data_IF_586173899462
#
_entry.id   IF_586173899462
#
_cell.length_a   1.000
_cell.length_b   1.000
_cell.length_c   1.000
_cell.angle_alpha   90.00
_cell.angle_beta   90.00
_cell.angle_gamma   90.00
#
_symmetry.space_group_name_H-M   'P 1'
#
loop_
_entity.id
_entity.type
_entity.pdbx_description
1 polymer ?
#
# COMPACT_ATOMS: atom_id res chain seq x y z
N UNK A 1 10.42 12.35 -3.75
CA UNK A 1 10.49 13.20 -1.89
C UNK A 1 12.09 12.87 -1.41
N UNK A 2 12.32 14.15 -0.47
CA UNK A 2 13.56 14.18 0.41
C UNK A 2 12.82 13.55 1.98
N UNK A 3 13.48 12.69 3.08
CA UNK A 3 13.01 11.83 3.60
C UNK A 3 13.07 13.07 4.97
N UNK A 4 13.80 14.08 4.73
CA UNK A 4 13.79 15.49 5.62
C UNK A 4 12.08 15.94 6.08
N UNK A 5 11.75 16.17 4.62
CA UNK A 5 10.44 16.42 4.80
C UNK A 5 8.78 15.92 5.07
N UNK A 6 8.94 14.55 5.64
CA UNK A 6 8.57 13.66 6.21
C UNK A 6 9.09 12.99 7.50
N UNK A 7 10.62 13.62 7.52
CA UNK A 7 10.53 13.15 9.31
C UNK A 7 11.85 14.35 9.72
N UNK A 8 10.97 15.66 9.92
CA UNK A 8 11.79 16.79 9.87
C UNK A 8 12.46 16.41 11.34
N UNK A 9 11.67 15.74 12.24
CA UNK A 9 12.22 16.16 13.42
C UNK A 9 13.64 14.73 13.45
N UNK A 10 14.03 14.16 12.70
CA UNK A 10 14.86 12.55 12.43
C UNK A 10 16.20 13.46 11.78
N UNK A 11 17.38 13.89 12.08
CA UNK A 11 18.46 14.72 12.15
C UNK A 11 19.39 13.73 10.89
N UNK A 12 19.23 12.41 10.57
CA UNK A 12 19.43 11.49 9.94
C UNK A 12 19.03 11.40 8.88
N UNK A 13 18.10 12.01 8.49
CA UNK A 13 17.45 12.24 7.18
C UNK A 13 18.01 13.44 6.67
N UNK A 14 18.39 14.02 7.07
CA UNK A 14 18.78 16.01 6.49
C UNK A 14 19.90 15.90 5.65
N UNK A 15 21.05 14.48 5.21
CA UNK A 15 22.01 14.56 4.43
C UNK A 15 21.59 13.22 3.42
N UNK A 16 20.14 12.91 3.74
CA UNK A 16 20.30 11.57 3.10
C UNK A 16 19.99 11.99 1.28
N UNK A 17 20.53 11.75 0.11
CA UNK A 17 20.05 12.05 -1.17
C UNK A 17 19.92 10.62 -2.21
N UNK A 18 20.47 9.77 -1.60
CA UNK A 18 20.34 7.95 -2.03
C UNK A 18 19.07 7.08 -1.70
N UNK A 19 18.19 7.89 -1.02
CA UNK A 19 17.13 7.08 -0.87
C UNK A 19 16.02 8.13 -1.00
N UNK A 20 14.60 8.04 -1.14
CA UNK A 20 13.63 8.82 -1.45
C UNK A 20 12.81 7.84 -1.28
N UNK A 21 11.40 9.20 -0.66
CA UNK A 21 9.55 8.52 -0.66
C UNK A 21 9.11 9.09 -1.56
N UNK A 22 8.13 8.06 -2.35
CA UNK A 22 6.82 8.53 -3.04
C UNK A 22 5.78 8.63 -2.32
N UNK A 23 5.23 9.96 -2.53
CA UNK A 23 4.32 10.49 -1.05
C UNK A 23 5.11 10.58 -0.33
N UNK A 24 4.10 9.56 0.95
CA UNK A 24 4.01 9.77 2.46
C UNK A 24 3.99 8.36 2.60
N UNK A 25 3.99 7.00 1.46
CA UNK A 25 3.49 6.01 1.93
C UNK A 25 4.68 5.20 1.50
N UNK A 26 6.10 5.11 0.48
CA UNK A 26 6.45 4.35 -0.26
C UNK A 26 7.93 5.02 -0.21
N UNK A 27 9.14 4.17 0.53
CA UNK A 27 10.42 4.33 0.64
C UNK A 27 11.19 3.37 -0.23
N UNK A 28 12.14 4.07 -1.46
CA UNK A 28 12.58 3.13 -2.21
C UNK A 28 14.38 3.52 -1.80
N UNK A 29 15.09 2.64 -1.93
CA UNK A 29 16.55 2.21 -1.24
C UNK A 29 17.02 1.35 -2.81
N UNK A 30 17.15 2.00 -3.34
CA UNK A 30 18.02 1.93 -5.07
C UNK A 30 19.57 1.40 -4.41
N UNK A 31 20.08 0.13 -5.23
CA UNK A 31 21.47 0.21 -5.22
C UNK A 31 22.19 1.34 -5.86
N UNK A 32 22.97 2.14 -5.98
CA UNK A 32 23.62 2.82 -6.83
C UNK A 32 24.85 2.73 -7.38
N UNK A 33 25.70 1.57 -6.47
CA UNK A 33 27.01 0.91 -7.19
C UNK A 33 27.04 0.39 -8.11
N UNK A 34 28.04 0.46 -9.45
CA UNK A 34 28.02 0.09 -10.56
C UNK A 34 28.43 -1.10 -9.94
N UNK A 35 27.46 -1.97 -10.43
CA UNK A 35 27.98 -3.64 -10.51
C UNK A 35 28.82 -3.93 -11.86
N UNK A 36 30.15 -4.23 -11.44
CA UNK A 36 31.35 -4.75 -12.90
C UNK A 36 31.35 -6.20 -12.89
N UNK A 37 32.18 -6.84 -13.14
CA UNK A 37 32.77 -8.35 -13.58
C UNK A 37 33.28 -8.55 -11.99
N UNK A 38 34.09 -8.00 -12.13
CA UNK A 38 35.01 -8.11 -10.73
C UNK A 38 34.67 -7.98 -9.35
N UNK A 39 33.01 -6.59 -9.21
CA UNK A 39 32.63 -6.46 -7.72
C UNK A 39 31.07 -6.56 -8.00
N UNK A 40 30.75 -7.29 -7.18
CA UNK A 40 28.96 -7.07 -7.40
C UNK A 40 28.91 -6.77 -5.34
N UNK A 41 28.34 -5.57 -5.86
CA UNK A 41 27.47 -5.30 -4.44
C UNK A 41 26.21 -5.80 -4.44
N UNK A 42 26.45 -6.80 -3.70
CA UNK A 42 24.87 -7.28 -2.75
C UNK A 42 24.16 -6.95 -1.59
N UNK A 43 24.48 -5.87 -1.25
CA UNK A 43 24.09 -5.07 -0.19
C UNK A 43 23.80 -3.16 -0.37
N UNK A 44 22.89 -2.73 0.36
CA UNK A 44 22.80 -1.33 0.36
C UNK A 44 22.73 -0.76 1.21
N UNK A 45 23.50 0.21 1.91
CA UNK A 45 23.54 0.77 3.26
C UNK A 45 22.26 1.86 3.05
N UNK A 46 21.43 1.55 3.73
CA UNK A 46 19.98 2.38 3.25
C UNK A 46 19.57 3.00 5.44
N UNK A 47 18.94 3.70 5.24
CA UNK A 47 18.41 4.43 6.83
C UNK A 47 16.72 3.75 6.43
N UNK A 48 16.34 3.32 7.31
CA UNK A 48 15.31 3.21 7.93
C UNK A 48 14.55 3.93 8.89
N UNK A 49 13.95 4.98 8.18
CA UNK A 49 12.94 6.09 9.20
C UNK A 49 12.25 5.23 11.01
N UNK A 50 12.00 6.26 11.61
CA UNK A 50 11.57 5.94 12.87
C UNK A 50 9.97 5.85 12.84
N UNK A 51 9.77 4.35 11.98
CA UNK A 51 8.43 4.57 11.92
C UNK A 51 8.24 2.75 11.60
N UNK A 52 6.72 2.61 11.74
CA UNK A 52 6.41 0.93 11.43
C UNK A 52 7.06 1.33 9.04
N UNK A 53 7.52 -0.18 8.92
CA UNK A 53 7.71 -0.16 7.90
C UNK A 53 7.53 -1.60 7.61
N UNK A 54 6.67 -1.76 6.15
CA UNK A 54 6.69 -3.46 5.34
C UNK A 54 7.31 -3.70 4.66
N UNK A 55 8.38 -4.69 3.76
CA UNK A 55 8.83 -4.74 2.58
C UNK A 55 8.00 -5.10 1.49
N UNK A 56 8.02 -4.54 0.46
CA UNK A 56 7.35 -4.86 -0.38
C UNK A 56 7.71 -5.61 -1.78
N UNK A 57 7.59 -6.74 -2.85
CA UNK A 57 6.35 -7.35 -2.05
C UNK A 57 5.68 -7.74 -1.53
N UNK A 58 6.71 -8.29 -0.27
CA UNK A 58 6.55 -9.48 0.76
C UNK A 58 5.56 -9.51 1.95
N UNK A 59 5.13 -7.80 1.80
CA UNK A 59 4.55 -7.22 3.01
C UNK A 59 4.80 -7.60 4.31
N UNK A 60 5.98 -8.55 4.98
CA UNK A 60 6.48 -8.37 5.77
C UNK A 60 7.00 -7.59 6.62
N UNK A 61 6.70 -7.51 7.96
CA UNK A 61 7.19 -6.04 8.59
C UNK A 61 8.59 -6.04 9.33
N UNK A 62 9.24 -4.88 9.05
CA UNK A 62 10.58 -4.54 8.87
C UNK A 62 10.72 -4.70 10.34
N UNK A 63 11.96 -5.56 10.72
CA UNK A 63 12.14 -5.42 12.13
C UNK A 63 13.19 -4.78 12.86
N UNK A 64 13.60 -3.32 12.04
CA UNK A 64 14.07 -1.91 12.21
C UNK A 64 13.83 -0.91 11.87
N UNK A 65 13.48 -0.09 12.85
CA UNK A 65 13.75 1.10 12.77
C UNK A 65 14.28 2.63 12.81
N UNK A 66 14.44 3.77 12.76
CA UNK A 66 15.54 4.64 13.57
C UNK A 66 16.98 4.56 13.31
N UNK A 67 17.45 3.31 12.29
CA UNK A 67 18.49 3.27 11.96
C UNK A 67 18.79 3.04 10.80
N UNK A 68 20.13 3.17 10.69
CA UNK A 68 21.37 2.48 8.99
C UNK A 68 20.88 1.08 8.79
N UNK A 69 20.88 0.39 8.07
CA UNK A 69 20.82 -0.84 7.97
C UNK A 69 21.19 -1.46 6.65
N UNK A 70 21.92 -2.44 6.51
CA UNK A 70 22.68 -3.14 5.51
C UNK A 70 21.54 -4.23 4.92
N UNK A 71 21.07 -3.82 3.56
CA UNK A 71 19.71 -4.35 3.07
C UNK A 71 20.11 -5.23 1.99
N UNK A 72 19.75 -6.33 1.58
CA UNK A 72 20.24 -7.28 0.15
C UNK A 72 19.29 -6.45 -0.15
N UNK A 73 20.58 -6.43 -1.58
CA UNK A 73 20.42 -5.82 -3.16
C UNK A 73 21.27 -6.83 -3.93
N UNK A 74 20.71 -8.23 -4.32
CA UNK A 74 21.15 -9.00 -5.53
C UNK A 74 20.28 -7.97 -6.98
N UNK A 75 21.21 -7.83 -7.61
CA UNK A 75 20.71 -7.93 -9.14
C UNK A 75 18.90 -7.87 -9.42
N UNK A 76 18.92 -8.47 -8.95
CA UNK A 76 17.03 -8.77 -9.53
C UNK A 76 16.51 -7.66 -8.68
N UNK A 77 16.80 -7.36 -7.35
CA UNK A 77 15.98 -6.71 -6.44
C UNK A 77 16.78 -5.40 -6.05
N UNK A 78 15.25 -4.30 -5.84
CA UNK A 78 15.09 -3.16 -5.44
C UNK A 78 14.70 -3.15 -4.18
N UNK A 79 15.21 -2.42 -2.78
CA UNK A 79 14.29 -2.58 -1.93
C UNK A 79 13.55 -1.39 -2.12
N UNK A 80 12.46 -1.49 -1.83
CA UNK A 80 11.32 -1.20 -1.58
C UNK A 80 10.15 -1.16 -0.33
N UNK A 81 9.91 -0.31 0.47
CA UNK A 81 9.26 -0.11 2.09
C UNK A 81 7.76 0.69 1.97
N UNK A 82 6.78 -0.23 2.62
CA UNK A 82 5.73 0.67 2.50
C UNK A 82 5.78 1.13 3.86
N UNK A 83 5.05 2.48 4.53
CA UNK A 83 5.08 2.90 5.73
C UNK A 83 3.69 2.79 5.98
N UNK A 84 3.54 2.02 7.86
CA UNK A 84 2.53 1.75 8.15
C UNK A 84 1.67 2.91 8.39
N UNK A 85 0.66 2.74 8.47
CA UNK A 85 -0.49 4.09 8.96
C UNK A 85 -1.35 4.44 7.07
N UNK A 86 -0.77 3.36 5.92
CA UNK A 86 -1.01 3.92 4.65
C UNK A 86 -1.84 2.91 3.80
N UNK A 87 -3.45 3.47 2.92
CA UNK A 87 -3.66 2.68 2.52
C UNK A 87 -3.15 2.60 0.73
N UNK A 88 -2.47 1.73 0.24
CA UNK A 88 -2.22 2.21 -1.38
C UNK A 88 -3.31 1.48 -2.17
N UNK A 89 -4.02 2.12 -3.06
CA UNK A 89 -4.30 1.91 -3.74
C UNK A 89 -3.48 0.94 -5.26
N UNK A 90 -4.22 -0.02 -5.81
CA UNK A 90 -2.50 -0.69 -6.99
C UNK A 90 -4.03 -1.22 -7.87
N UNK A 91 -3.19 -1.45 -9.38
CA UNK A 91 -3.94 -1.96 -10.62
C UNK A 91 -3.27 -3.38 -10.53
N UNK A 92 -4.26 -3.97 -10.84
CA UNK A 92 -3.18 -5.72 -11.47
C UNK A 92 -2.76 -5.09 -13.06
N UNK A 93 -1.71 -5.32 -12.80
CA UNK A 93 -0.56 -4.95 -14.16
C UNK A 93 -1.01 -5.67 -16.09
N UNK A 94 -1.51 -4.41 -16.91
CA UNK A 94 -2.19 -4.65 -18.21
C UNK A 94 -0.11 -4.72 -18.99
N UNK A 95 -0.29 -5.08 -20.33
CA UNK A 95 0.36 -5.18 -21.09
C UNK A 95 0.93 -3.43 -21.45
N UNK A 96 0.13 -2.56 -21.00
CA UNK A 96 0.01 -1.20 -21.45
C UNK A 96 -1.22 -0.45 -20.40
N UNK A 97 -0.91 0.69 -20.43
CA UNK A 97 -2.03 1.43 -19.56
C UNK A 97 -3.03 1.32 -20.00
N UNK A 98 -3.47 0.99 -21.51
CA UNK A 98 -4.79 1.31 -21.95
C UNK A 98 -5.41 -0.06 -21.55
N UNK A 99 -5.09 -1.26 -21.23
CA UNK A 99 -5.03 -2.50 -20.73
C UNK A 99 -5.40 -2.26 -19.19
N UNK A 100 -4.34 -1.79 -18.99
CA UNK A 100 -4.24 -2.02 -17.12
C UNK A 100 -5.60 -0.84 -16.48
N UNK A 101 -5.71 -0.31 -17.15
CA UNK A 101 -6.67 0.74 -16.62
C UNK A 101 -8.24 0.25 -16.70
N UNK A 102 -8.13 -1.18 -17.45
CA UNK A 102 -9.04 -1.86 -17.37
C UNK A 102 -9.53 -2.75 -16.23
N UNK A 103 -7.87 -3.23 -15.92
CA UNK A 103 -8.19 -4.77 -14.39
C UNK A 103 -8.44 -4.40 -13.25
N UNK A 104 -9.00 -5.35 -12.40
CA UNK A 104 -9.27 -4.43 -10.80
C UNK A 104 -8.43 -4.10 -10.46
N UNK A 105 -8.87 -3.53 -9.51
CA UNK A 105 -7.88 -2.68 -8.24
C UNK A 105 -7.62 -3.84 -7.06
N UNK A 106 -6.50 -3.59 -6.61
CA UNK A 106 -5.95 -3.82 -5.07
C UNK A 106 -5.62 -3.31 -4.31
N UNK A 107 -6.44 -2.94 -2.59
CA UNK A 107 -5.86 -2.51 -2.07
C UNK A 107 -4.50 -2.78 -1.14
N UNK A 108 -3.80 -2.43 -0.98
CA UNK A 108 -2.48 -2.85 0.05
C UNK A 108 -2.64 -1.69 1.14
N UNK A 109 -3.26 -2.32 2.43
CA UNK A 109 -3.23 -1.76 3.59
C UNK A 109 -2.51 -2.04 4.89
N UNK A 110 -1.73 -1.20 5.02
CA UNK A 110 -0.24 -0.96 5.95
C UNK A 110 -0.79 -0.59 7.18
N UNK A 111 -0.78 -1.61 8.38
CA UNK A 111 -1.44 -0.70 9.69
C UNK A 111 -0.27 0.02 9.80
N UNK A 112 -0.69 1.21 10.98
CA UNK A 112 0.32 1.33 11.60
C UNK A 112 0.54 0.98 13.07
N UNK A 113 1.40 1.42 14.02
CA UNK A 113 1.76 0.68 15.24
C UNK A 113 0.43 0.79 16.07
N UNK A 114 -0.13 1.80 15.63
CA UNK A 114 -1.93 1.69 16.26
C UNK A 114 -3.09 0.45 15.91
N UNK A 115 -2.54 -0.20 14.81
CA UNK A 115 -3.30 -0.94 14.00
C UNK A 115 -4.85 0.09 12.70
N UNK A 116 -4.33 0.95 12.64
CA UNK A 116 -5.00 2.23 11.68
C UNK A 116 -4.26 2.57 10.49
N UNK A 117 -4.87 2.60 9.69
CA UNK A 117 -4.49 3.38 8.20
C UNK A 117 -5.05 4.25 7.26
N UNK A 118 -5.07 4.96 6.47
CA UNK A 118 -5.42 5.85 5.37
C UNK A 118 -5.11 6.06 4.22
N UNK A 119 -5.87 6.25 3.08
CA UNK A 119 -5.78 6.56 1.51
C UNK A 119 -6.68 6.52 1.38
N UNK A 120 -5.84 7.66 -0.30
CA UNK A 120 -7.33 8.05 -1.14
C UNK A 120 -6.57 7.45 -2.40
N UNK A 121 -7.95 7.24 -3.17
CA UNK A 121 -7.36 7.41 -4.87
C UNK A 121 -8.72 8.33 -5.50
N UNK A 122 -7.98 9.09 -6.62
CA UNK A 122 -8.40 9.92 -7.30
C UNK A 122 -8.18 9.12 -8.93
N UNK A 123 -9.62 9.37 -9.64
CA UNK A 123 -9.22 8.95 -10.78
C UNK A 123 -10.46 9.11 -11.96
N UNK A 124 -9.41 9.60 -12.94
CA UNK A 124 -9.92 10.31 -14.43
C UNK A 124 -10.16 9.42 -15.52
N UNK A 125 -10.31 9.82 -16.83
CA UNK A 125 -9.68 9.33 -17.91
C UNK A 125 -8.06 9.05 -17.96
N UNK A 126 -7.40 10.07 -17.21
CA UNK A 126 -5.80 10.12 -17.62
C UNK A 126 -5.35 11.05 -18.93
N UNK A 127 -6.15 11.97 -19.71
CA UNK A 127 -5.89 12.25 -20.66
C UNK A 127 -6.91 13.79 -20.76
N UNK A 128 -8.10 13.87 -20.50
CA UNK A 128 -8.63 15.37 -20.77
C UNK A 128 -8.38 16.31 -19.89
N UNK A 129 -8.60 17.78 -20.32
CA UNK A 129 -8.53 18.95 -19.79
C UNK A 129 -9.57 18.87 -19.01
N UNK A 130 -8.61 19.92 -17.41
CA UNK A 130 -10.25 19.94 -16.80
C UNK A 130 -11.06 19.01 -16.13
N UNK A 131 -10.13 17.82 -15.77
CA UNK A 131 -11.06 17.18 -15.01
C UNK A 131 -11.61 17.11 -13.59
N UNK A 132 -11.00 17.77 -13.33
CA UNK A 132 -11.35 18.53 -11.76
C UNK A 132 -12.11 19.47 -11.98
N UNK A 133 -12.08 20.58 -12.77
CA UNK A 133 -12.88 21.76 -12.52
C UNK A 133 -14.36 21.44 -13.66
N UNK A 134 -14.17 20.61 -14.19
CA UNK A 134 -15.59 20.12 -14.86
C UNK A 134 -16.24 18.65 -14.00
N UNK A 135 -15.73 17.74 -12.88
CA UNK A 135 -15.78 16.94 -12.00
C UNK A 135 -16.02 15.61 -12.52
N UNK A 136 -15.14 15.13 -13.84
CA UNK A 136 -15.22 14.12 -14.93
C UNK A 136 -14.00 13.27 -14.18
N UNK A 137 -14.35 13.32 -12.79
CA UNK A 137 -13.57 11.90 -11.92
C UNK A 137 -14.19 10.83 -10.77
N UNK A 138 -13.82 10.18 -10.49
CA UNK A 138 -13.74 9.15 -9.08
C UNK A 138 -12.84 9.82 -8.28
N UNK A 139 -13.44 10.07 -6.96
CA UNK A 139 -12.43 9.96 -6.06
C UNK A 139 -12.98 9.42 -4.72
N UNK A 140 -12.13 8.27 -4.22
CA UNK A 140 -12.51 7.54 -2.89
C UNK A 140 -11.27 8.07 -1.57
N UNK A 141 -12.03 8.10 -0.42
CA UNK A 141 -11.23 7.76 0.76
C UNK A 141 -11.21 6.42 1.27
N UNK A 142 -10.15 6.09 1.69
CA UNK A 142 -9.74 4.65 2.67
C UNK A 142 -9.86 5.30 3.84
N UNK A 143 -10.23 4.18 4.89
CA UNK A 143 -10.04 4.26 6.20
C UNK A 143 -10.22 2.76 7.08
N UNK A 144 -8.88 2.88 8.12
CA UNK A 144 -8.61 1.30 8.23
C UNK A 144 -9.02 1.76 10.06
N UNK A 145 -9.66 1.39 10.52
CA UNK A 145 -9.91 1.60 12.46
C UNK A 145 -10.70 0.67 12.91
N UNK A 146 -10.17 0.05 14.06
CA UNK A 146 -10.82 -0.87 14.77
C UNK A 146 -10.88 -2.43 13.69
N UNK A 147 -9.95 -3.04 13.09
CA UNK A 147 -10.17 -4.14 12.23
C UNK A 147 -11.41 -4.10 10.82
N UNK A 148 -11.65 -2.55 10.95
CA UNK A 148 -12.95 -2.74 9.61
C UNK A 148 -11.97 -1.45 8.71
N UNK A 149 -11.88 -2.04 7.13
CA UNK A 149 -11.57 -1.14 6.67
C UNK A 149 -12.54 -0.83 5.70
N UNK A 150 -12.84 0.57 5.49
CA UNK A 150 -13.88 1.12 4.51
C UNK A 150 -13.43 2.12 3.90
N UNK A 151 -14.21 1.99 2.56
CA UNK A 151 -14.29 2.20 1.45
C UNK A 151 -15.63 3.50 0.66
N UNK A 152 -14.87 4.66 1.11
CA UNK A 152 -16.08 5.82 0.95
C UNK A 152 -15.71 6.05 -0.67
N UNK A 153 -17.05 6.78 -1.53
CA UNK A 153 -16.89 6.55 -2.39
C UNK A 153 -17.36 8.34 -2.50
N UNK A 154 -16.86 9.24 -2.82
CA UNK A 154 -17.11 10.52 -2.47
C UNK A 154 -17.15 11.47 -3.81
N UNK A 155 -17.03 11.05 -4.76
CA UNK A 155 -17.30 11.18 -6.07
C UNK A 155 -17.29 10.53 -7.27
N UNK A 156 -18.14 9.37 -8.05
CA UNK A 156 -18.48 9.06 -8.98
C UNK A 156 -18.90 8.96 -10.31
N UNK A 157 -18.65 10.46 -10.81
CA UNK A 157 -18.65 10.79 -11.95
C UNK A 157 -18.35 10.61 -13.18
N UNK A 158 -16.85 9.98 -13.10
CA UNK A 158 -16.24 9.26 -14.48
C UNK A 158 -16.61 7.93 -14.38
N UNK A 159 -17.50 7.20 -15.44
CA UNK A 159 -18.36 5.91 -15.69
C UNK A 159 -17.43 4.82 -16.69
N UNK A 160 -16.98 5.35 -17.34
CA UNK A 160 -16.27 4.81 -18.31
C UNK A 160 -14.77 3.64 -17.89
N UNK A 161 -14.48 3.87 -16.57
CA UNK A 161 -13.90 2.79 -15.96
C UNK A 161 -14.89 1.71 -14.87
N UNK A 162 -14.38 0.39 -15.30
CA UNK A 162 -15.14 -0.61 -14.40
C UNK A 162 -15.19 -0.19 -12.86
N UNK A 163 -14.22 0.38 -12.68
CA UNK A 163 -13.61 0.24 -10.61
C UNK A 163 -13.68 -0.59 -10.21
N UNK A 164 -13.35 -1.60 -10.43
CA UNK A 164 -13.53 -3.06 -9.55
C UNK A 164 -12.86 -3.33 -8.81
N UNK A 165 -12.95 -3.53 -7.22
CA UNK A 165 -12.06 -3.92 -6.41
C UNK A 165 -11.98 -5.63 -6.25
N UNK A 166 -10.84 -5.97 -6.21
CA UNK A 166 -10.70 -7.89 -6.45
C UNK A 166 -9.85 -8.00 -5.40
N UNK A 167 -8.79 -7.65 -4.81
CA UNK A 167 -8.08 -8.11 -3.70
C UNK A 167 -7.87 -7.00 -2.46
N UNK A 168 -8.27 -7.22 -1.26
CA UNK A 168 -7.38 -6.22 -0.10
C UNK A 168 -6.40 -7.33 0.35
N UNK A 169 -5.07 -6.97 0.83
CA UNK A 169 -4.18 -6.94 1.31
C UNK A 169 -4.03 -6.31 2.38
N UNK A 170 -4.05 -6.92 3.79
CA UNK A 170 -3.88 -5.98 5.10
C UNK A 170 -2.65 -7.00 5.92
N UNK A 171 -1.75 -5.92 5.58
CA UNK A 171 -0.82 -5.68 6.69
C UNK A 171 -0.50 -5.68 8.41
N UNK A 172 0.48 -6.28 8.88
CA UNK A 172 0.38 -6.10 10.29
C UNK A 172 -0.51 -6.58 11.39
N UNK A 173 -1.57 -7.68 11.07
CA UNK A 173 -2.42 -8.41 11.75
C UNK A 173 -1.92 -8.95 12.93
N UNK A 174 -1.38 -9.14 14.16
CA UNK A 174 -0.03 -9.43 15.43
C UNK A 174 -1.51 -10.80 15.86
N UNK A 175 -2.89 -10.19 15.36
CA UNK A 175 -3.59 -11.76 16.31
C UNK A 175 -4.07 -12.68 15.53
N UNK A 176 -4.42 -13.80 15.76
CA UNK A 176 -4.80 -14.88 14.86
C UNK A 176 -6.46 -14.85 14.22
N UNK A 177 -6.53 -14.13 12.57
CA UNK A 177 -7.84 -13.84 12.01
C UNK A 177 -8.85 -14.93 12.12
N UNK A 178 -9.91 -15.01 12.90
CA UNK A 178 -11.08 -15.74 12.89
C UNK A 178 -12.28 -16.11 11.82
N UNK A 179 -12.59 -14.72 11.09
CA UNK A 179 -13.82 -14.23 10.15
C UNK A 179 -13.69 -13.39 9.91
N UNK A 180 -13.87 -13.12 8.56
CA UNK A 180 -14.12 -11.92 7.88
C UNK A 180 -15.43 -11.70 7.37
N UNK A 181 -15.68 -10.61 7.12
CA UNK A 181 -16.80 -9.90 6.57
C UNK A 181 -16.80 -8.97 5.50
N UNK A 182 -17.87 -8.69 4.27
CA UNK A 182 -17.85 -7.95 3.21
C UNK A 182 -19.19 -7.11 3.41
N UNK A 183 -19.08 -6.13 3.81
CA UNK A 183 -20.67 -5.49 3.92
C UNK A 183 -21.75 -6.46 4.88
N UNK A 184 -21.05 -6.46 6.38
CA UNK A 184 -21.66 -7.12 7.03
C UNK A 184 -21.67 -8.72 7.02
N UNK A 185 -21.52 -9.44 5.89
CA UNK A 185 -21.94 -10.35 5.02
C UNK A 185 -20.60 -11.52 5.64
N UNK A 186 -20.80 -12.61 6.17
CA UNK A 186 -19.80 -13.41 6.18
C UNK A 186 -19.30 -14.09 4.77
N UNK A 187 -17.71 -13.88 4.77
CA UNK A 187 -16.96 -14.29 3.68
C UNK A 187 -15.96 -15.09 4.07
N UNK A 188 -15.54 -16.06 2.58
CA UNK A 188 -15.14 -17.65 3.14
C UNK A 188 -14.07 -17.19 1.97
N UNK A 189 -13.37 -16.20 1.52
CA UNK A 189 -12.42 -16.57 -0.05
C UNK A 189 -11.70 -15.70 0.74
N UNK A 190 -10.97 -15.87 2.15
CA UNK A 190 -9.64 -15.45 2.79
C UNK A 190 -8.41 -16.48 2.98
N UNK A 191 -7.57 -15.68 3.59
CA UNK A 191 -6.19 -16.70 4.08
C UNK A 191 -5.47 -15.46 4.53
N UNK A 192 -5.28 -16.17 6.16
CA UNK A 192 -4.52 -15.25 7.18
C UNK A 192 -3.26 -16.15 7.25
N UNK A 193 -1.82 -15.76 7.46
CA UNK A 193 -0.57 -15.70 7.71
C UNK A 193 0.00 -15.73 8.97
N UNK A 194 -0.09 -16.07 9.96
CA UNK A 194 -0.08 -15.54 11.36
C UNK A 194 1.57 -15.40 11.27
N UNK A 195 2.86 -15.77 10.70
CA UNK A 195 3.77 -15.92 11.23
C UNK A 195 4.29 -14.57 10.06
N UNK A 196 3.67 -14.46 9.09
CA UNK A 196 3.75 -12.83 8.26
C UNK A 196 3.19 -11.77 8.87
N UNK A 197 1.99 -12.17 9.23
CA UNK A 197 1.11 -11.01 9.82
C UNK A 197 0.32 -10.24 8.60
N UNK A 198 -0.09 -11.14 7.70
CA UNK A 198 -0.77 -10.61 6.75
C UNK A 198 -1.78 -11.52 6.53
N UNK A 199 -3.02 -11.00 6.18
CA UNK A 199 -4.76 -11.05 5.76
C UNK A 199 -4.37 -10.82 4.44
N UNK A 200 -5.18 -11.70 3.59
CA UNK A 200 -5.82 -11.48 2.25
C UNK A 200 -6.90 -11.85 1.99
N UNK A 201 -7.70 -10.74 1.42
CA UNK A 201 -9.30 -11.23 0.80
C UNK A 201 -9.07 -11.06 -0.49
N UNK A 202 -9.49 -12.22 -0.98
CA UNK A 202 -9.41 -12.34 -2.57
C UNK A 202 -11.04 -12.78 -3.22
N UNK A 203 -10.59 -12.28 -4.76
CA UNK A 203 -12.16 -12.41 -5.30
C UNK A 203 -13.59 -11.86 -5.08
N UNK A 204 -12.96 -10.42 -4.53
CA UNK A 204 -13.88 -9.58 -4.03
C UNK A 204 -15.13 -9.28 -5.01
N UNK A 205 -14.69 -9.20 -6.13
CA UNK A 205 -15.44 -8.15 -7.27
C UNK A 205 -16.12 -7.20 -6.79
N UNK A 206 -15.48 -6.72 -6.15
CA UNK A 206 -16.91 -5.16 -5.52
C UNK A 206 -16.88 -3.96 -6.50
N UNK A 207 -17.47 -3.44 -6.52
CA UNK A 207 -18.10 -2.01 -7.76
C UNK A 207 -17.59 -1.27 -6.69
N UNK A 208 -16.49 -0.35 -6.47
CA UNK A 208 -16.27 0.72 -5.89
C UNK A 208 -16.97 2.11 -6.19
N UNK A 209 -17.67 2.33 -7.53
CA UNK A 209 -18.77 3.34 -7.62
C UNK A 209 -20.21 3.13 -6.97
N UNK A 210 -19.90 2.35 -5.89
CA UNK A 210 -21.52 2.41 -5.34
C UNK A 210 -21.70 3.55 -4.35
N UNK A 211 -22.75 3.71 -3.84
CA UNK A 211 -22.88 5.46 -3.48
C UNK A 211 -22.92 4.97 -1.70
N UNK A 212 -23.30 3.59 -1.08
CA UNK A 212 -23.11 3.23 0.03
C UNK A 212 -21.70 3.26 0.67
N UNK A 213 -21.06 3.17 1.40
CA UNK A 213 -19.78 2.77 1.81
C UNK A 213 -19.70 1.48 2.29
N UNK A 214 -18.58 1.26 1.67
CA UNK A 214 -18.98 -0.50 1.76
C UNK A 214 -17.33 -0.79 2.60
N UNK A 215 -17.93 -1.79 3.23
CA UNK A 215 -16.97 -2.67 4.36
C UNK A 215 -15.97 -3.84 4.30
N UNK A 216 -15.06 -4.01 4.64
CA UNK A 216 -14.30 -5.33 4.60
C UNK A 216 -13.76 -5.40 6.24
N UNK A 217 -14.24 -5.98 6.86
CA UNK A 217 -13.56 -6.31 8.53
C UNK A 217 -13.46 -7.51 8.65
N UNK A 218 -12.88 -7.87 9.98
CA UNK A 218 -12.48 -9.12 10.16
C UNK A 218 -12.12 -9.05 11.98
N UNK A 219 -12.39 -10.35 12.65
CA UNK A 219 -12.44 -10.85 13.35
C UNK A 219 -11.35 -11.17 14.27
N UNK A 220 -10.62 -11.23 15.38
CA UNK A 220 -9.85 -12.05 16.22
C UNK A 220 -9.65 -12.73 16.99
N UNK A 221 -9.21 -13.49 17.16
CA UNK A 221 -9.37 -14.23 18.74
C UNK A 221 -9.07 -13.31 19.94
N UNK A 222 -9.54 -13.08 20.83
CA UNK A 222 -10.05 -12.76 22.27
C UNK A 222 -8.78 -12.85 23.03
N UNK A 223 -8.29 -12.12 23.69
CA UNK A 223 -6.68 -12.29 24.10
C UNK A 223 -7.30 -13.00 25.37
#
# INVERSE_FOLDING_TARGET
MQLSLRFPNDNNTLGIDQQFLIGSAILVSPNLVSVNRQRQTTTVHAYIPQDVWYQFPSGVKVQVAGIFTDLDAPLEKINVHVRGGFIIPMQIPGANLVMGRQNPFILLVAQSAAGNASGNLFWDDGDSIDSIETKTYNYFEFSLVSNALTIHAIVTNYKDSPMRLEIVRILGISKLVTSVTVNEKDYKNFSYNIADQILVVDGLDMNMLAQSSQTIAWTTTIN
#
